data_IF_404696622583
#
_entry.id   IF_404696622583
#
_cell.length_a   1.000
_cell.length_b   1.000
_cell.length_c   1.000
_cell.angle_alpha   90.00
_cell.angle_beta   90.00
_cell.angle_gamma   90.00
#
_symmetry.space_group_name_H-M   'P 1'
#
loop_
_entity.id
_entity.type
_entity.pdbx_description
1 polymer ?
#
# COMPACT_ATOMS: atom_id res chain seq x y z
N UNK A 1 2.37 21.60 0.99
CA UNK A 1 1.49 20.79 0.54
C UNK A 1 0.65 20.21 1.66
N UNK A 2 -0.72 20.64 0.52
CA UNK A 2 -1.89 20.13 1.99
C UNK A 2 -2.60 18.79 1.55
N UNK A 3 -3.07 17.73 1.65
CA UNK A 3 -4.09 16.66 1.16
C UNK A 3 -5.40 17.30 0.53
N UNK A 4 -6.05 16.33 -0.28
CA UNK A 4 -7.25 16.69 -0.64
C UNK A 4 -8.28 16.08 0.83
N UNK A 5 -7.96 15.25 0.82
CA UNK A 5 -8.60 14.20 2.47
C UNK A 5 -8.77 14.87 3.61
N UNK A 6 -9.51 14.86 4.21
CA UNK A 6 -10.41 15.43 5.36
C UNK A 6 -10.01 14.37 6.35
N UNK A 7 -9.63 15.06 7.66
CA UNK A 7 -9.03 14.19 8.83
C UNK A 7 -10.08 12.85 8.92
N UNK A 8 -11.29 12.98 9.13
CA UNK A 8 -11.87 11.73 9.25
C UNK A 8 -12.17 10.83 7.81
N UNK A 9 -11.99 11.39 6.73
CA UNK A 9 -11.40 10.36 5.79
C UNK A 9 -10.80 9.60 5.49
N UNK A 10 -9.74 10.39 6.00
CA UNK A 10 -8.51 9.35 6.23
C UNK A 10 -8.50 8.59 7.56
N UNK A 11 -9.18 8.93 8.29
CA UNK A 11 -9.44 7.83 9.53
C UNK A 11 -10.53 6.67 9.10
N UNK A 12 -11.11 6.65 8.48
CA UNK A 12 -12.05 5.89 7.35
C UNK A 12 -11.46 4.96 6.52
N UNK A 13 -10.09 5.51 5.96
CA UNK A 13 -9.54 5.06 4.83
C UNK A 13 -8.30 3.82 5.87
N UNK A 14 -7.74 4.81 6.99
CA UNK A 14 -6.55 3.82 7.94
C UNK A 14 -7.94 2.31 8.88
N UNK A 15 -8.52 2.50 8.77
CA UNK A 15 -9.25 1.47 9.20
C UNK A 15 -9.98 0.46 8.23
N UNK A 16 -10.16 1.07 7.02
CA UNK A 16 -10.43 -0.30 5.98
C UNK A 16 -9.86 -0.90 4.78
N UNK A 17 -8.66 -0.15 4.61
CA UNK A 17 -8.25 -0.56 3.62
C UNK A 17 -6.83 -1.49 3.99
N UNK A 18 -6.34 -1.43 4.94
CA UNK A 18 -6.08 -3.05 5.71
C UNK A 18 -6.73 -4.47 5.44
N UNK A 19 -7.31 -4.12 6.09
CA UNK A 19 -8.67 -5.56 5.86
C UNK A 19 -9.05 -5.79 4.92
N UNK A 20 -9.27 -4.40 3.63
CA UNK A 20 -9.51 -4.97 2.22
C UNK A 20 -8.30 -5.58 1.57
N UNK A 21 -7.01 -5.34 1.69
CA UNK A 21 -5.90 -5.16 0.91
C UNK A 21 -5.71 -6.90 1.38
N UNK A 22 -5.82 -7.41 2.75
CA UNK A 22 -5.85 -8.68 3.88
C UNK A 22 -6.93 -9.73 2.86
N UNK A 23 -8.18 -9.38 2.86
CA UNK A 23 -9.30 -9.90 2.02
C UNK A 23 -8.96 -10.06 0.78
N UNK A 24 -8.38 -9.13 -0.35
CA UNK A 24 -7.81 -9.28 -1.70
C UNK A 24 -6.84 -10.55 -1.80
N UNK A 25 -6.55 -10.98 -0.43
CA UNK A 25 -4.74 -11.67 -0.40
C UNK A 25 -5.01 -12.95 -0.61
N UNK A 26 -5.79 -13.12 0.67
CA UNK A 26 -6.38 -14.50 1.08
C UNK A 26 -7.62 -15.00 0.32
N UNK A 27 -8.50 -14.13 0.07
CA UNK A 27 -9.33 -14.30 -0.40
C UNK A 27 -9.63 -13.57 -2.58
N UNK A 28 -8.86 -13.68 -3.40
CA UNK A 28 -8.90 -13.37 -4.45
C UNK A 28 -10.03 -13.88 -5.37
N UNK A 29 -10.68 -12.95 -6.18
CA UNK A 29 -12.11 -12.86 -6.67
C UNK A 29 -11.60 -13.25 -8.18
N UNK A 30 -9.77 -13.29 -8.34
CA UNK A 30 -9.53 -13.85 -9.61
C UNK A 30 -8.42 -13.70 -9.56
N UNK A 31 -7.01 -14.48 -10.49
CA UNK A 31 -5.84 -15.05 -10.01
C UNK A 31 -5.03 -13.39 -10.85
N UNK A 32 -5.90 -12.34 -11.85
CA UNK A 32 -5.28 -11.26 -12.19
C UNK A 32 -5.30 -10.34 -11.39
N UNK A 33 -6.29 -10.29 -10.13
CA UNK A 33 -5.98 -9.43 -9.18
C UNK A 33 -5.28 -10.14 -8.17
N UNK A 34 -5.38 -11.56 -7.83
CA UNK A 34 -4.06 -12.06 -6.62
C UNK A 34 -2.80 -11.73 -6.99
N UNK A 35 -2.21 -11.93 -8.08
CA UNK A 35 -1.08 -11.44 -9.15
C UNK A 35 -0.84 -9.72 -8.56
N UNK A 36 -1.76 -9.06 -9.15
CA UNK A 36 -1.38 -7.45 -8.35
C UNK A 36 -1.08 -7.47 -7.01
N UNK A 37 -1.66 -7.84 -6.30
CA UNK A 37 -1.78 -7.50 -4.75
C UNK A 37 -0.57 -8.84 -3.93
N UNK A 38 -0.14 -9.77 -4.46
CA UNK A 38 1.05 -10.48 -4.18
C UNK A 38 2.28 -9.39 -4.76
N UNK A 39 2.15 -9.02 -5.96
CA UNK A 39 3.30 -8.62 -6.41
C UNK A 39 3.58 -7.10 -5.70
N UNK A 40 2.33 -6.53 -5.05
CA UNK A 40 2.55 -5.50 -4.27
C UNK A 40 3.32 -5.36 -3.15
N UNK A 41 3.02 -6.85 -2.40
CA UNK A 41 3.65 -6.92 -1.31
C UNK A 41 2.51 -6.50 0.13
N UNK A 42 3.62 -6.66 1.14
CA UNK A 42 3.04 -6.16 2.13
C UNK A 42 2.70 -4.77 2.65
N UNK A 43 1.42 -4.45 2.80
CA UNK A 43 0.83 -3.09 2.82
C UNK A 43 0.26 -2.57 4.12
N UNK A 44 1.23 -1.83 5.36
CA UNK A 44 0.79 -1.54 6.38
C UNK A 44 0.88 0.36 6.60
N UNK A 45 1.33 1.05 5.65
CA UNK A 45 0.83 2.47 5.42
C UNK A 45 0.02 3.33 4.55
N UNK A 46 -0.61 3.90 5.14
CA UNK A 46 -1.54 4.72 3.93
C UNK A 46 -0.90 5.35 2.62
N UNK A 47 -1.42 5.11 1.27
CA UNK A 47 -0.95 5.11 0.03
C UNK A 47 -1.73 5.27 -0.93
N UNK A 48 -1.78 6.94 -1.41
CA UNK A 48 -2.63 7.32 -2.59
C UNK A 48 -2.02 8.45 -3.41
N UNK A 49 -2.05 8.14 -4.48
CA UNK A 49 -1.57 9.12 -5.70
C UNK A 49 -2.31 10.36 -5.66
N UNK A 50 -3.91 10.53 -5.54
CA UNK A 50 -4.85 11.29 -5.22
C UNK A 50 -5.04 12.04 -4.43
N UNK A 51 -4.68 11.81 -2.99
CA UNK A 51 -5.26 11.61 -1.64
C UNK A 51 -4.36 12.95 -1.42
N UNK A 52 -3.18 12.12 -1.75
CA UNK A 52 -1.37 12.75 -0.66
C UNK A 52 -0.54 13.56 -2.49
N UNK A 53 -0.34 14.65 -2.49
CA UNK A 53 0.23 15.53 -3.59
C UNK A 53 1.78 14.99 -3.41
N UNK A 54 2.03 14.77 -4.46
CA UNK A 54 3.64 14.48 -4.89
C UNK A 54 4.31 16.16 -4.72
N UNK A 55 5.72 15.84 -4.22
CA UNK A 55 6.55 17.32 -3.94
C UNK A 55 7.04 17.88 -5.51
N UNK A 56 7.89 17.03 -6.20
CA UNK A 56 8.25 17.23 -7.30
C UNK A 56 7.39 16.23 -8.56
N UNK A 57 8.12 17.01 -9.96
CA UNK A 57 7.77 16.28 -10.97
C UNK A 57 8.95 15.19 -11.36
N UNK A 58 9.50 15.34 -10.69
CA UNK A 58 10.56 14.31 -10.46
C UNK A 58 9.98 13.26 -9.64
N UNK A 59 10.15 13.49 -8.39
CA UNK A 59 9.06 11.92 -7.84
C UNK A 59 8.17 11.75 -8.36
N UNK A 60 7.03 12.90 -9.12
CA UNK A 60 5.87 11.77 -9.53
C UNK A 60 6.69 10.95 -10.76
N UNK A 61 7.83 11.27 -11.38
CA UNK A 61 8.24 10.41 -12.90
C UNK A 61 8.92 9.28 -11.72
N UNK A 62 9.36 9.24 -10.75
CA UNK A 62 9.50 8.03 -10.20
C UNK A 62 9.12 7.21 -10.13
N UNK A 63 7.98 7.48 -9.59
CA UNK A 63 6.43 6.63 -9.47
C UNK A 63 5.48 6.36 -10.84
N UNK A 64 5.90 6.30 -11.94
CA UNK A 64 5.57 6.18 -13.26
C UNK A 64 6.08 5.48 -13.92
N UNK A 65 5.15 4.39 -14.30
CA UNK A 65 5.63 2.81 -15.12
C UNK A 65 4.82 3.10 -16.55
N UNK A 66 5.55 2.57 -17.80
CA UNK A 66 4.82 2.29 -18.85
C UNK A 66 4.29 1.14 -19.16
N UNK A 67 3.25 0.83 -19.07
CA UNK A 67 3.01 -0.49 -19.27
C UNK A 67 2.88 -1.25 -21.03
N UNK A 68 2.79 -2.25 -21.35
CA UNK A 68 2.80 -2.64 -22.58
C UNK A 68 2.38 -1.99 -23.48
N UNK A 69 1.00 -1.71 -23.22
CA UNK A 69 0.42 -0.60 -24.59
C UNK A 69 0.90 0.81 -24.48
N UNK A 70 1.79 1.15 -23.73
CA UNK A 70 2.47 2.23 -23.90
C UNK A 70 1.74 3.24 -22.90
N UNK A 71 0.71 3.00 -22.41
CA UNK A 71 0.04 4.11 -21.09
C UNK A 71 0.71 4.04 -20.09
N UNK A 72 1.10 5.29 -19.36
CA UNK A 72 1.56 5.50 -18.31
C UNK A 72 0.71 4.98 -16.95
N UNK A 73 1.50 4.47 -16.33
CA UNK A 73 0.69 3.83 -14.81
C UNK A 73 1.41 4.70 -13.69
N UNK A 74 0.69 5.03 -12.85
CA UNK A 74 0.82 5.64 -11.88
C UNK A 74 1.05 4.79 -10.76
N UNK A 75 1.96 4.45 -9.77
CA UNK A 75 2.27 3.55 -8.56
C UNK A 75 1.98 4.45 -7.61
N UNK A 76 0.88 3.67 -6.84
CA UNK A 76 0.71 4.50 -5.59
C UNK A 76 1.74 4.39 -4.33
N UNK A 77 2.42 5.25 -3.92
CA UNK A 77 3.61 4.67 -3.20
C UNK A 77 3.21 5.23 -1.59
N UNK A 78 4.12 4.84 -0.80
CA UNK A 78 3.41 5.37 0.80
C UNK A 78 3.56 6.13 1.71
N UNK A 79 2.87 6.80 1.96
CA UNK A 79 3.18 8.01 3.50
C UNK A 79 3.92 8.09 4.05
N UNK A 80 4.87 8.67 4.05
CA UNK A 80 5.63 8.87 5.03
C UNK A 80 5.63 9.62 6.52
N UNK A 81 4.59 10.70 6.42
CA UNK A 81 4.18 11.39 7.10
C UNK A 81 3.20 12.06 7.35
N UNK A 82 2.09 12.14 7.65
CA UNK A 82 1.12 13.06 8.18
C UNK A 82 0.78 14.28 9.02
N UNK A 83 0.18 15.23 9.37
CA UNK A 83 0.24 16.33 9.72
C UNK A 83 -0.89 18.00 9.66
N UNK A 84 -1.91 17.49 11.10
CA UNK A 84 -2.63 18.50 11.28
C UNK A 84 -2.60 19.94 12.12
N UNK A 85 -3.03 20.79 11.18
CA UNK A 85 -3.00 21.60 12.07
C UNK A 85 -3.86 22.32 12.90
N UNK A 86 -3.17 22.57 14.15
CA UNK A 86 -3.80 22.65 15.72
C UNK A 86 -4.08 24.25 15.77
N UNK A 87 -5.24 24.98 15.64
CA UNK A 87 -5.36 25.75 15.99
C UNK A 87 -5.40 26.57 17.67
N UNK A 88 -5.27 25.59 18.49
CA UNK A 88 -5.60 25.80 19.98
C UNK A 88 -4.01 25.90 20.41
N UNK A 89 -3.44 25.01 19.81
CA UNK A 89 -1.96 24.98 20.04
C UNK A 89 -0.77 26.05 18.87
N UNK A 90 -1.41 26.66 17.88
CA UNK A 90 -0.66 27.13 17.26
C UNK A 90 0.10 25.96 16.14
N UNK A 91 -0.14 24.87 16.18
CA UNK A 91 1.06 24.02 16.06
C UNK A 91 0.76 22.88 15.22
N UNK A 92 1.64 22.11 14.64
CA UNK A 92 1.51 20.95 13.93
C UNK A 92 1.03 19.40 14.52
N UNK A 93 -0.20 19.02 14.81
CA UNK A 93 0.01 17.29 15.60
C UNK A 93 -0.44 16.76 14.72
N UNK A 94 1.07 15.65 14.79
CA UNK A 94 1.12 13.97 14.15
C UNK A 94 -0.08 13.50 14.09
N UNK A 95 -0.06 12.86 12.77
CA UNK A 95 -1.28 11.87 12.18
C UNK A 95 -0.86 10.33 12.16
N UNK A 96 -0.85 9.49 12.54
CA UNK A 96 -0.74 8.27 11.94
C UNK A 96 -0.79 7.99 10.69
N UNK A 97 0.31 7.16 9.82
CA UNK A 97 0.14 6.28 8.72
C UNK A 97 -0.01 5.30 8.67
N UNK A 98 -0.20 4.75 9.80
CA UNK A 98 -0.11 2.81 9.82
C UNK A 98 -1.23 2.79 9.79
N UNK A 99 -2.36 1.36 8.84
CA UNK A 99 -3.53 1.35 8.69
C UNK A 99 -3.79 0.21 9.82
N UNK A 100 -5.17 0.47 10.42
CA UNK A 100 -5.41 -0.27 11.85
C UNK A 100 -5.18 -1.63 11.46
N UNK A 101 -5.04 -2.78 12.29
CA UNK A 101 -5.08 -3.90 11.94
C UNK A 101 -3.85 -4.37 11.13
N UNK A 102 -2.73 -3.44 11.02
CA UNK A 102 -1.97 -4.06 9.79
C UNK A 102 -0.57 -4.46 10.92
N UNK A 103 0.36 -5.07 10.87
CA UNK A 103 1.56 -5.64 11.37
C UNK A 103 2.45 -4.53 12.22
N UNK A 104 2.89 -4.45 13.05
CA UNK A 104 4.08 -3.34 13.44
C UNK A 104 5.11 -3.26 12.67
N UNK A 105 5.94 -1.94 12.77
CA UNK A 105 7.34 -2.43 11.55
C UNK A 105 8.30 -3.65 12.19
N UNK A 106 7.98 -4.02 13.32
CA UNK A 106 9.11 -4.62 13.45
C UNK A 106 8.61 -6.26 13.36
N UNK A 107 7.30 -6.61 13.25
CA UNK A 107 6.46 -7.48 12.98
C UNK A 107 6.46 -8.30 11.76
N UNK A 108 6.15 -6.79 10.76
CA UNK A 108 5.98 -6.76 9.46
C UNK A 108 6.79 -8.20 8.32
N UNK A 109 7.47 -7.97 8.59
CA UNK A 109 8.62 -8.67 8.04
C UNK A 109 8.22 -10.67 8.15
N UNK A 110 8.37 -10.83 9.22
CA UNK A 110 7.88 -11.89 9.54
C UNK A 110 5.89 -12.27 9.71
N UNK A 111 5.11 -11.47 9.79
CA UNK A 111 3.52 -11.54 9.24
C UNK A 111 3.86 -11.52 8.08
N UNK A 112 5.00 -11.24 6.80
CA UNK A 112 4.77 -11.62 5.83
C UNK A 112 5.12 -12.39 4.75
N UNK A 113 6.30 -13.16 5.90
CA UNK A 113 6.69 -14.48 5.46
C UNK A 113 6.04 -15.54 6.06
N UNK A 114 5.44 -15.74 6.92
CA UNK A 114 4.76 -16.35 7.65
C UNK A 114 3.31 -16.32 6.05
N UNK A 115 2.60 -15.16 6.11
CA UNK A 115 1.57 -15.38 4.91
C UNK A 115 2.32 -15.63 3.32
N UNK A 116 3.04 -15.57 2.88
CA UNK A 116 3.61 -16.58 1.87
C UNK A 116 3.76 -17.85 2.09
N UNK A 117 4.15 -18.00 3.61
CA UNK A 117 4.17 -20.10 3.51
C UNK A 117 2.68 -20.47 3.40
N UNK A 118 2.06 -19.13 3.94
CA UNK A 118 0.50 -20.35 4.20
C UNK A 118 -0.05 -20.23 2.29
N UNK A 119 0.38 -19.32 1.67
CA UNK A 119 -0.14 -19.03 0.18
C UNK A 119 0.78 -19.92 -0.53
N UNK A 120 1.68 -20.47 -0.27
CA UNK A 120 2.56 -21.94 -0.63
C UNK A 120 1.92 -22.92 -0.57
N UNK A 121 1.46 -22.97 0.94
CA UNK A 121 0.82 -24.47 1.06
C UNK A 121 -0.71 -24.69 0.34
N UNK A 122 -1.20 -23.41 0.44
CA UNK A 122 -2.93 -23.71 -0.02
C UNK A 122 -2.38 -23.34 -1.27
N UNK A 123 -1.88 -22.81 -2.15
CA UNK A 123 -2.04 -22.15 -3.72
C UNK A 123 -1.41 -23.06 -4.58
N UNK A 124 0.12 -23.72 -3.63
CA UNK A 124 1.23 -24.36 -4.19
C UNK A 124 2.42 -23.62 -4.38
N UNK A 125 3.94 -23.63 -3.93
CA UNK A 125 4.96 -23.20 -4.16
C UNK A 125 4.97 -22.55 -5.12
N UNK A 126 5.39 -23.65 -6.34
CA UNK A 126 6.11 -22.87 -7.52
C UNK A 126 5.46 -21.60 -7.76
N UNK A 127 3.49 -21.69 -8.35
CA UNK A 127 2.91 -20.50 -8.66
C UNK A 127 3.28 -19.35 -8.15
N UNK A 128 3.27 -19.45 -6.25
CA UNK A 128 3.96 -18.12 -5.65
C UNK A 128 5.23 -17.77 -6.15
N UNK A 129 6.00 -18.61 -6.30
CA UNK A 129 7.32 -18.39 -6.46
C UNK A 129 7.67 -17.50 -7.75
N UNK A 130 7.02 -18.45 -8.99
CA UNK A 130 6.79 -17.93 -10.19
C UNK A 130 6.46 -16.20 -10.03
N UNK A 131 5.60 -15.79 -9.35
CA UNK A 131 4.78 -14.57 -9.54
C UNK A 131 5.77 -13.61 -9.10
N UNK A 132 6.76 -14.04 -7.63
CA UNK A 132 7.33 -13.40 -7.23
C UNK A 132 8.14 -13.04 -8.03
N UNK A 133 8.71 -14.07 -8.63
CA UNK A 133 10.06 -14.03 -9.45
C UNK A 133 9.81 -12.95 -10.50
N UNK A 134 8.60 -12.61 -11.43
CA UNK A 134 8.06 -11.66 -12.24
C UNK A 134 8.33 -10.15 -12.13
N UNK A 135 8.76 -9.75 -10.71
CA UNK A 135 8.82 -8.64 -10.48
C UNK A 135 10.53 -8.00 -10.28
N UNK A 136 11.64 -8.72 -10.90
CA UNK A 136 12.95 -8.67 -11.25
C UNK A 136 12.92 -8.54 -12.99
N UNK A 137 12.17 -8.52 -13.24
CA UNK A 137 12.39 -8.44 -15.04
C UNK A 137 11.61 -7.23 -15.37
#
# INVERSE_FOLDING_TARGET
MVSRCSLPALEAYRKMKFSQWKKAIEHPDCMASFRRVLKMGLVTSIFDHVAFPEATEEEKKAYQVKNENGKIIHIPHPVHALRIWNKSKGDYDPVTTHMEGAPEPKDAKAYWENMLENLRQTRGAKLIDDILAQQLS
#
